data_IF_472785693055
#
_entry.id   IF_472785693055
#
_cell.length_a   1.000
_cell.length_b   1.000
_cell.length_c   1.000
_cell.angle_alpha   90.00
_cell.angle_beta   90.00
_cell.angle_gamma   90.00
#
_symmetry.space_group_name_H-M   'P 1'
#
loop_
_entity.id
_entity.type
_entity.pdbx_description
1 polymer ?
#
# COMPACT_ATOMS: atom_id res chain seq x y z
N UNK A 1 1.83 1.02 33.04
CA UNK A 1 1.79 1.94 32.53
C UNK A 1 0.51 3.05 32.16
N UNK A 2 -0.25 3.83 32.71
CA UNK A 2 -1.45 4.26 32.33
C UNK A 2 -1.43 4.88 30.66
N UNK A 3 -2.76 3.96 29.90
CA UNK A 3 -2.83 4.44 28.39
C UNK A 3 -3.85 5.26 28.82
N UNK A 4 -3.88 6.66 28.78
CA UNK A 4 -4.60 7.62 29.00
C UNK A 4 -5.62 7.42 28.03
N UNK A 5 -6.55 6.73 27.76
CA UNK A 5 -7.66 7.07 26.62
C UNK A 5 -7.81 8.85 26.83
N UNK A 6 -7.26 9.39 25.80
CA UNK A 6 -7.61 10.80 25.73
C UNK A 6 -8.96 11.08 25.39
N UNK A 7 -9.84 11.30 26.33
CA UNK A 7 -11.50 11.60 26.26
C UNK A 7 -11.32 12.54 25.30
N UNK A 8 -11.61 11.89 24.05
CA UNK A 8 -11.51 13.23 23.07
C UNK A 8 -12.74 13.40 22.91
N UNK A 9 -13.03 14.37 23.05
CA UNK A 9 -14.37 16.02 23.20
C UNK A 9 -14.78 15.44 21.65
N UNK A 10 -16.12 15.21 21.85
CA UNK A 10 -16.54 14.81 20.45
C UNK A 10 -16.64 16.10 19.57
N UNK A 11 -16.21 15.58 18.17
CA UNK A 11 -16.07 16.98 17.16
C UNK A 11 -17.35 17.31 17.00
N UNK A 12 -17.13 19.02 16.86
CA UNK A 12 -18.07 19.50 16.96
C UNK A 12 -19.06 19.19 15.58
N UNK A 13 -20.16 19.01 15.32
CA UNK A 13 -20.35 18.82 14.19
C UNK A 13 -19.65 19.42 12.80
N UNK A 14 -19.31 20.50 12.83
CA UNK A 14 -18.71 20.91 11.77
C UNK A 14 -17.17 20.01 11.50
N UNK A 15 -16.31 20.00 12.65
CA UNK A 15 -15.10 19.08 12.35
C UNK A 15 -15.33 17.83 11.78
N UNK A 16 -16.97 17.31 11.92
CA UNK A 16 -16.89 15.49 11.79
C UNK A 16 -17.46 15.90 10.26
N UNK A 17 -18.15 16.90 9.65
CA UNK A 17 -18.14 16.94 8.50
C UNK A 17 -17.28 17.45 7.99
N UNK A 18 -15.66 18.75 8.34
CA UNK A 18 -14.77 18.66 7.75
C UNK A 18 -14.03 17.35 7.61
N UNK A 19 -13.99 16.21 8.37
CA UNK A 19 -13.34 15.01 8.60
C UNK A 19 -14.13 14.14 7.77
N UNK A 20 -15.25 14.26 7.36
CA UNK A 20 -15.85 13.12 6.20
C UNK A 20 -15.88 13.36 4.81
N UNK A 21 -15.15 15.03 4.65
CA UNK A 21 -15.32 15.87 3.78
C UNK A 21 -13.57 15.25 2.61
N UNK A 22 -12.46 15.33 4.23
CA UNK A 22 -11.04 14.96 3.80
C UNK A 22 -11.61 13.24 3.46
N UNK A 23 -11.94 12.04 4.17
CA UNK A 23 -12.51 10.72 3.74
C UNK A 23 -12.71 10.31 2.25
N UNK A 24 -13.60 11.87 1.99
CA UNK A 24 -14.12 11.79 0.70
C UNK A 24 -13.27 12.07 -0.16
N UNK A 25 -12.30 13.00 -0.21
CA UNK A 25 -11.26 13.53 -0.39
C UNK A 25 -10.29 13.00 -0.79
N UNK A 26 -10.06 11.93 -0.25
CA UNK A 26 -9.14 10.38 -0.12
C UNK A 26 -9.12 9.45 -0.82
N UNK A 27 -10.53 9.28 -0.58
CA UNK A 27 -11.20 8.22 -1.63
C UNK A 27 -11.40 8.53 -3.49
N UNK A 28 -11.45 9.37 -3.21
CA UNK A 28 -12.03 9.97 -5.03
C UNK A 28 -11.02 11.08 -5.12
N UNK A 29 -11.32 12.30 -4.64
CA UNK A 29 -10.82 13.62 -4.62
C UNK A 29 -9.09 13.66 -5.31
N UNK A 30 -8.39 14.71 -5.73
CA UNK A 30 -7.40 15.34 -6.29
C UNK A 30 -6.58 15.86 -5.22
N UNK A 31 -5.04 15.38 -5.18
CA UNK A 31 -4.35 16.07 -3.95
C UNK A 31 -4.48 17.74 -3.42
N UNK A 32 -5.07 18.60 -4.91
CA UNK A 32 -6.29 19.57 -4.45
C UNK A 32 -7.21 19.90 -3.22
N UNK A 33 -8.01 19.40 -3.72
CA UNK A 33 -8.89 18.52 -2.80
C UNK A 33 -8.40 17.87 -1.41
N UNK A 34 -7.71 17.35 -1.81
CA UNK A 34 -7.36 16.83 -0.17
C UNK A 34 -6.50 18.22 0.54
N UNK A 35 -5.76 19.31 -0.11
CA UNK A 35 -4.89 19.89 0.49
C UNK A 35 -5.76 21.00 1.38
N UNK A 36 -6.71 21.43 0.30
CA UNK A 36 -8.20 22.22 0.90
C UNK A 36 -8.88 21.35 2.11
N UNK A 37 -9.48 20.08 1.69
CA UNK A 37 -10.14 19.71 2.83
C UNK A 37 -9.23 19.07 4.28
N UNK A 38 -7.73 19.31 4.09
CA UNK A 38 -7.05 19.12 5.16
C UNK A 38 -6.74 20.86 5.68
N UNK A 39 -6.98 22.04 5.16
CA UNK A 39 -6.60 23.63 5.64
C UNK A 39 -8.39 23.66 6.29
N UNK A 40 -9.11 23.04 5.73
CA UNK A 40 -10.86 23.29 6.63
C UNK A 40 -10.58 22.48 7.80
N UNK A 41 -10.19 20.72 8.11
CA UNK A 41 -9.91 20.27 8.82
C UNK A 41 -9.13 21.21 10.24
N UNK A 42 -7.88 21.87 9.62
CA UNK A 42 -6.89 22.74 10.78
C UNK A 42 -7.75 23.78 11.42
N UNK A 43 -8.57 24.44 10.51
CA UNK A 43 -9.09 25.12 11.05
C UNK A 43 -10.24 25.30 12.01
N UNK A 44 -10.79 23.83 11.78
CA UNK A 44 -12.11 23.82 12.50
C UNK A 44 -11.59 23.17 14.13
N UNK A 45 -12.34 23.69 15.07
CA UNK A 45 -12.27 23.53 16.55
C UNK A 45 -12.26 21.93 16.44
N UNK A 46 -11.07 20.97 17.03
CA UNK A 46 -11.08 19.87 17.32
C UNK A 46 -11.25 18.80 16.12
N UNK A 47 -10.69 19.55 14.93
CA UNK A 47 -10.99 18.38 13.53
C UNK A 47 -9.44 17.59 14.04
N UNK A 48 -9.37 16.51 13.01
CA UNK A 48 -8.20 15.77 13.40
C UNK A 48 -8.36 15.02 11.61
N UNK A 49 -6.89 14.86 11.50
CA UNK A 49 -6.87 14.91 10.16
C UNK A 49 -6.18 13.32 10.06
N UNK A 50 -5.95 12.38 11.02
CA UNK A 50 -6.12 11.07 11.37
C UNK A 50 -6.63 10.60 12.07
N UNK A 51 -8.08 11.25 11.73
CA UNK A 51 -9.44 10.72 12.23
C UNK A 51 -9.66 9.16 11.33
N UNK A 52 -9.71 8.26 12.06
CA UNK A 52 -9.91 6.95 11.61
C UNK A 52 -11.93 6.61 11.24
N UNK A 53 -12.15 6.36 9.70
CA UNK A 53 -13.55 6.12 9.41
C UNK A 53 -13.40 5.24 8.26
N UNK A 54 -15.10 4.60 8.41
CA UNK A 54 -15.19 3.46 7.23
C UNK A 54 -14.92 2.02 8.14
N UNK A 55 -15.09 0.99 7.35
CA UNK A 55 -15.38 -0.41 8.33
C UNK A 55 -13.80 -0.80 8.88
N UNK A 56 -12.84 -0.51 8.23
CA UNK A 56 -11.63 -1.01 8.92
C UNK A 56 -10.65 0.53 9.60
N UNK A 57 -10.87 0.98 10.55
CA UNK A 57 -10.84 2.18 10.95
C UNK A 57 -9.69 2.63 10.23
N UNK A 58 -9.46 2.96 8.95
CA UNK A 58 -8.86 3.88 7.95
C UNK A 58 -8.41 5.01 8.37
N UNK A 59 -7.16 5.74 8.20
CA UNK A 59 -7.10 6.92 7.58
C UNK A 59 -7.08 7.48 6.22
N UNK A 60 -7.38 9.16 6.63
CA UNK A 60 -6.85 9.46 5.09
C UNK A 60 -5.87 8.81 4.20
N UNK A 61 -4.45 8.46 5.07
CA UNK A 61 -3.20 8.39 4.32
C UNK A 61 -2.82 6.71 4.28
N UNK A 62 -3.70 5.94 4.86
CA UNK A 62 -4.26 4.21 4.79
C UNK A 62 -4.76 4.27 2.95
N UNK A 63 -5.68 4.68 2.63
CA UNK A 63 -6.51 5.46 1.33
C UNK A 63 -5.49 5.84 0.30
N UNK A 64 -4.81 6.84 0.70
CA UNK A 64 -4.07 7.38 -0.17
C UNK A 64 -2.61 6.49 -0.60
N UNK A 65 -2.61 5.75 0.39
CA UNK A 65 -1.17 4.56 0.50
C UNK A 65 -1.79 3.36 -0.94
N UNK A 66 -2.90 3.31 0.06
CA UNK A 66 -3.93 2.26 -1.27
C UNK A 66 -4.11 2.37 -2.43
N UNK A 67 -4.26 3.06 -2.70
CA UNK A 67 -4.60 4.51 -4.14
C UNK A 67 -3.25 4.79 -5.53
N UNK A 68 -2.13 4.49 -4.29
CA UNK A 68 -0.64 4.34 -5.19
C UNK A 68 -0.67 6.06 -5.40
N UNK A 69 -1.51 6.88 -5.11
CA UNK A 69 -1.26 8.07 -4.96
C UNK A 69 -0.13 9.30 -4.77
N UNK A 70 0.99 9.23 -5.20
CA UNK A 70 1.92 9.70 -4.56
C UNK A 70 1.52 11.24 -4.28
N UNK A 71 0.81 12.08 -4.60
CA UNK A 71 0.24 13.45 -4.73
C UNK A 71 -0.21 13.68 -3.66
N UNK A 72 -0.76 12.92 -3.22
CA UNK A 72 -1.89 12.66 -2.21
C UNK A 72 -1.39 12.50 -1.39
N UNK A 73 -0.73 11.71 -1.18
CA UNK A 73 0.47 10.64 0.07
C UNK A 73 0.77 11.99 0.28
N UNK A 74 1.63 12.80 -0.22
CA UNK A 74 2.75 14.25 0.20
C UNK A 74 1.51 15.29 0.36
N UNK A 75 0.25 15.47 -0.14
CA UNK A 75 -0.51 16.47 0.74
C UNK A 75 -0.80 16.22 1.75
N UNK A 76 -1.38 14.99 2.09
CA UNK A 76 -1.72 14.47 3.51
C UNK A 76 -0.35 14.70 4.78
N UNK A 77 1.15 14.35 4.39
CA UNK A 77 2.01 14.44 5.03
C UNK A 77 2.25 15.54 5.06
N UNK A 78 2.07 17.05 4.15
CA UNK A 78 2.33 18.24 4.81
C UNK A 78 1.43 18.80 5.27
N UNK A 79 0.05 18.06 5.35
CA UNK A 79 -0.95 18.24 6.34
C UNK A 79 -0.54 17.79 7.94
N UNK A 80 0.99 16.88 7.91
CA UNK A 80 0.66 16.57 9.55
C UNK A 80 0.42 15.21 10.17
N UNK A 81 -0.22 14.38 8.51
CA UNK A 81 -1.20 13.06 8.38
C UNK A 81 -0.01 12.24 9.53
N UNK A 82 -0.08 11.14 10.17
CA UNK A 82 0.51 10.57 10.90
C UNK A 82 1.30 9.48 9.86
N UNK A 83 2.09 9.17 9.81
CA UNK A 83 2.78 7.94 8.95
C UNK A 83 3.33 6.41 10.00
N UNK A 84 2.85 7.06 11.08
CA UNK A 84 2.22 5.25 12.07
C UNK A 84 1.16 4.94 12.48
N UNK A 85 -0.13 5.51 11.79
CA UNK A 85 -0.96 5.16 11.79
C UNK A 85 -0.97 3.74 11.99
N UNK A 86 -2.25 3.51 12.25
CA UNK A 86 -2.50 1.62 12.68
C UNK A 86 -4.06 1.94 12.17
N UNK A 87 -4.67 0.81 11.12
CA UNK A 87 -5.81 0.57 10.78
C UNK A 87 -6.53 -0.71 11.67
N UNK A 88 -7.63 -0.60 12.23
CA UNK A 88 -8.61 -1.02 13.06
C UNK A 88 -8.56 -3.09 12.62
N UNK A 89 -8.43 -3.17 11.23
CA UNK A 89 -8.72 -4.45 10.90
C UNK A 89 -7.06 -4.96 10.67
N UNK A 90 -6.15 -4.33 10.46
CA UNK A 90 -4.91 -5.67 10.17
C UNK A 90 -4.08 -4.98 11.31
N UNK A 91 -4.07 -3.82 12.04
CA UNK A 91 -2.76 -3.03 11.80
C UNK A 91 -1.94 -2.26 11.25
N UNK A 92 -2.34 -2.68 10.52
CA UNK A 92 -1.55 -2.08 9.19
C UNK A 92 -1.27 -0.28 9.19
N UNK A 93 0.32 -0.32 8.52
CA UNK A 93 0.73 1.38 8.73
C UNK A 93 0.32 1.67 7.26
N UNK A 94 0.00 3.27 7.04
CA UNK A 94 0.01 3.26 5.43
C UNK A 94 1.13 2.61 4.34
N UNK A 95 2.18 2.47 4.88
CA UNK A 95 3.54 1.61 4.46
C UNK A 95 3.25 0.26 3.82
N UNK A 96 2.44 -0.26 5.03
CA UNK A 96 2.41 -1.49 4.62
C UNK A 96 1.63 -2.16 3.55
N UNK A 97 0.49 -0.71 3.42
CA UNK A 97 -0.81 -0.93 2.03
C UNK A 97 -0.32 -0.54 0.94
N UNK A 98 0.85 0.12 1.13
CA UNK A 98 1.15 0.79 -0.21
C UNK A 98 2.30 -1.02 -0.68
N UNK A 99 2.98 -1.12 0.50
CA UNK A 99 3.95 -2.26 0.12
C UNK A 99 2.69 -3.64 -0.19
N UNK A 100 2.24 -3.94 0.40
CA UNK A 100 1.50 -4.85 0.02
C UNK A 100 0.33 -4.96 -1.16
N UNK A 101 0.30 -3.57 -2.19
CA UNK A 101 -0.44 -3.38 -3.38
C UNK A 101 0.45 -3.09 -4.29
N UNK A 102 1.74 -3.35 -4.06
CA UNK A 102 3.03 -3.20 -4.98
C UNK A 102 2.72 -1.09 -5.77
N UNK A 103 2.44 -0.44 -4.83
CA UNK A 103 2.50 0.74 -4.84
C UNK A 103 3.71 1.72 -4.62
N UNK A 104 5.07 1.42 -5.53
CA UNK A 104 6.20 2.07 -5.18
C UNK A 104 5.97 3.64 -5.63
N UNK A 105 5.28 4.65 -5.80
CA UNK A 105 5.57 5.48 -5.73
C UNK A 105 4.87 6.38 -4.63
N UNK A 106 3.70 5.57 -4.25
CA UNK A 106 3.25 6.40 -2.90
C UNK A 106 4.22 5.57 -1.35
N UNK A 107 4.86 4.35 -1.75
CA UNK A 107 5.76 3.72 -0.81
C UNK A 107 7.17 4.86 -0.54
N UNK A 108 7.82 5.12 -2.13
CA UNK A 108 8.76 5.98 -2.00
C UNK A 108 8.39 7.63 -1.30
N UNK A 109 6.77 7.71 -1.47
CA UNK A 109 6.55 9.46 -1.41
C UNK A 109 6.40 9.23 0.54
N UNK A 110 5.79 7.97 1.09
CA UNK A 110 5.98 8.01 2.71
C UNK A 110 7.33 7.82 2.84
N UNK A 111 8.66 7.20 2.64
CA UNK A 111 9.77 7.20 3.22
C UNK A 111 10.64 8.38 3.24
N UNK A 112 10.28 9.43 1.82
CA UNK A 112 10.58 10.29 1.83
C UNK A 112 10.60 11.54 2.79
N UNK A 113 9.69 10.92 3.95
CA UNK A 113 8.77 11.58 5.01
C UNK A 113 9.21 10.76 6.18
N UNK A 114 10.40 9.96 5.81
CA UNK A 114 10.45 9.72 7.12
C UNK A 114 9.73 8.30 7.92
N UNK A 115 8.95 7.48 7.33
CA UNK A 115 8.25 6.35 7.17
C UNK A 115 9.35 5.70 7.76
N UNK A 116 9.12 4.47 9.04
CA UNK A 116 10.04 3.98 8.99
C UNK A 116 10.19 2.26 8.50
N UNK A 117 10.62 1.77 8.26
CA UNK A 117 10.98 0.43 7.48
C UNK A 117 10.56 -1.26 8.39
N UNK A 118 10.94 -0.35 9.74
CA UNK A 118 10.94 -1.67 10.95
C UNK A 118 10.12 -1.24 12.27
N UNK A 119 9.49 -0.27 11.66
CA UNK A 119 8.32 0.11 12.51
C UNK A 119 6.90 0.84 12.14
N UNK A 120 5.68 0.57 12.75
CA UNK A 120 5.40 0.07 13.88
C UNK A 120 4.87 -1.80 13.21
N UNK A 121 5.17 -2.76 13.95
CA UNK A 121 4.69 -3.95 13.38
C UNK A 121 2.92 -3.94 13.45
N UNK A 122 2.17 -4.55 12.63
CA UNK A 122 0.94 -5.32 12.05
C UNK A 122 0.89 -5.95 13.42
N UNK A 123 -0.75 -6.11 13.13
CA UNK A 123 -1.30 -7.18 14.58
C UNK A 123 -0.93 -8.92 14.57
N UNK A 124 0.18 -9.00 13.05
CA UNK A 124 0.44 -10.46 13.10
C UNK A 124 2.28 -10.34 13.63
N UNK A 125 2.92 -9.16 13.85
CA UNK A 125 4.26 -9.47 14.43
C UNK A 125 5.08 -8.65 12.99
N UNK A 126 4.22 -8.21 12.23
CA UNK A 126 5.39 -8.38 10.59
C UNK A 126 5.32 -6.55 10.91
N UNK A 127 6.89 -6.57 10.11
CA UNK A 127 7.59 -5.13 9.99
C UNK A 127 6.81 -4.87 8.13
N UNK A 128 7.12 -3.25 7.88
CA UNK A 128 6.42 -2.64 6.39
C UNK A 128 7.22 -4.04 5.66
N UNK A 129 8.69 -3.90 5.83
CA UNK A 129 9.85 -4.63 4.67
C UNK A 129 9.24 -6.21 4.68
N UNK A 130 8.92 -7.00 5.66
CA UNK A 130 8.18 -8.12 5.67
C UNK A 130 6.95 -8.66 4.95
N UNK A 131 5.92 -7.16 4.59
CA UNK A 131 5.19 -7.30 4.08
C UNK A 131 5.37 -7.26 2.26
N UNK A 132 6.58 -6.49 2.33
CA UNK A 132 6.90 -5.76 0.98
C UNK A 132 7.62 -7.45 0.80
N UNK A 133 8.44 -7.72 1.13
CA UNK A 133 9.23 -9.47 0.87
C UNK A 133 8.37 -10.24 0.47
N UNK A 134 7.03 -10.23 1.30
CA UNK A 134 5.89 -11.43 1.01
C UNK A 134 5.36 -11.13 -0.58
N UNK A 135 4.52 -9.45 -0.35
CA UNK A 135 4.00 -9.27 -1.97
C UNK A 135 5.13 -9.40 -3.18
N UNK A 136 6.31 -9.31 -2.93
CA UNK A 136 6.67 -9.19 -3.95
C UNK A 136 7.28 -11.15 -4.51
N UNK A 137 7.33 -11.89 -2.96
CA UNK A 137 7.73 -13.33 -3.88
C UNK A 137 6.44 -13.80 -4.48
N UNK A 138 5.29 -13.15 -4.37
CA UNK A 138 4.02 -14.08 -4.62
C UNK A 138 3.99 -13.67 -6.04
N UNK A 139 4.32 -11.97 -6.02
CA UNK A 139 3.82 -12.06 -7.47
C UNK A 139 5.27 -12.63 -8.50
N UNK A 140 6.69 -12.51 -8.31
CA UNK A 140 7.36 -13.63 -8.63
C UNK A 140 7.03 -15.07 -8.98
N UNK A 141 6.69 -15.90 -8.31
CA UNK A 141 6.16 -17.12 -7.80
C UNK A 141 4.90 -16.94 -8.97
N UNK A 142 3.78 -16.18 -9.41
CA UNK A 142 2.97 -16.51 -10.56
C UNK A 142 3.26 -16.28 -11.69
N UNK A 143 4.79 -14.97 -11.77
CA UNK A 143 5.22 -14.98 -13.04
C UNK A 143 6.31 -16.69 -13.80
N UNK A 144 6.97 -17.50 -12.90
CA UNK A 144 7.21 -18.34 -12.82
C UNK A 144 6.64 -19.32 -13.44
N UNK A 145 5.31 -19.54 -12.68
CA UNK A 145 3.90 -20.42 -12.86
C UNK A 145 3.99 -19.97 -14.26
N UNK A 146 3.28 -18.73 -15.13
CA UNK A 146 2.80 -18.72 -16.46
C UNK A 146 4.44 -18.35 -17.21
N UNK A 147 5.32 -18.57 -16.87
CA UNK A 147 6.35 -18.54 -18.11
C UNK A 147 6.44 -20.64 -18.05
N UNK A 148 6.11 -21.19 -16.65
CA UNK A 148 6.21 -22.64 -17.27
C UNK A 148 4.97 -23.30 -17.81
N UNK A 149 3.11 -22.24 -17.84
CA UNK A 149 2.47 -22.80 -18.80
C UNK A 149 2.57 -22.39 -20.14
N UNK A 150 3.41 -21.24 -20.60
CA UNK A 150 3.37 -20.82 -21.69
C UNK A 150 5.28 -21.53 -22.33
N UNK A 151 5.65 -22.05 -21.77
CA UNK A 151 6.67 -22.93 -22.60
C UNK A 151 5.89 -24.03 -22.88
N UNK A 152 4.94 -24.69 -23.49
CA UNK A 152 4.49 -25.84 -24.70
C UNK A 152 5.72 -25.94 -25.80
N UNK A 153 6.47 -27.05 -25.40
CA UNK A 153 7.24 -27.40 -26.36
C UNK A 153 6.79 -28.28 -27.89
N UNK A 154 7.27 -27.24 -28.79
CA UNK A 154 6.07 -27.67 -29.69
C UNK A 154 7.03 -28.76 -30.11
N UNK A 155 6.21 -30.33 -30.76
CA UNK A 155 6.62 -31.18 -30.98
C UNK A 155 7.19 -31.90 -31.88
N UNK A 156 7.91 -30.70 -32.63
CA UNK A 156 9.12 -30.75 -34.03
C UNK A 156 9.64 -30.20 -33.94
N UNK A 157 10.37 -30.30 -32.82
CA UNK A 157 11.84 -29.82 -32.54
C UNK A 157 12.61 -30.83 -32.10
N UNK A 158 12.17 -31.79 -31.29
CA UNK A 158 13.11 -33.51 -30.90
C UNK A 158 13.03 -33.82 -31.75
N UNK A 159 12.39 -33.95 -33.03
CA UNK A 159 12.53 -35.11 -33.77
C UNK A 159 13.51 -34.89 -35.07
N UNK A 160 14.45 -33.62 -34.84
CA UNK A 160 15.08 -33.25 -35.78
C UNK A 160 16.54 -33.75 -35.14
N UNK A 161 16.62 -33.19 -33.35
CA UNK A 161 17.86 -33.51 -32.94
C UNK A 161 17.75 -35.22 -32.76
N UNK A 162 16.77 -36.14 -33.05
CA UNK A 162 17.33 -37.29 -32.52
C UNK A 162 17.67 -38.13 -34.13
N UNK A 163 17.14 -37.62 -35.14
CA UNK A 163 17.48 -37.73 -36.47
C UNK A 163 19.64 -38.02 -36.87
N UNK A 164 19.71 -36.49 -36.91
CA UNK A 164 21.32 -36.47 -36.93
C UNK A 164 22.41 -37.27 -36.01
N UNK A 165 21.94 -37.80 -34.85
CA UNK A 165 22.69 -38.67 -34.30
C UNK A 165 22.78 -40.03 -35.04
N UNK A 166 21.95 -40.82 -35.52
CA UNK A 166 21.78 -42.04 -36.26
C UNK A 166 22.44 -41.85 -37.62
N UNK A 167 23.12 -40.90 -38.26
CA UNK A 167 23.79 -41.16 -39.67
C UNK A 167 24.93 -41.00 -39.38
N UNK A 168 26.02 -40.74 -37.97
CA UNK A 168 27.32 -40.36 -37.97
C UNK A 168 27.86 -42.17 -37.29
N UNK A 169 27.39 -43.16 -37.24
CA UNK A 169 27.53 -44.45 -37.00
C UNK A 169 27.82 -45.83 -37.91
N UNK A 170 27.79 -45.30 -38.98
CA UNK A 170 27.87 -46.55 -40.37
C UNK A 170 28.33 -46.09 -41.37
N UNK A 171 29.22 -45.88 -41.30
CA UNK A 171 30.71 -46.08 -42.38
C UNK A 171 32.21 -46.22 -41.94
N UNK A 172 32.76 -47.65 -41.53
CA UNK A 172 34.18 -47.54 -42.17
C UNK A 172 35.18 -47.19 -40.98
#
# INVERSE_FOLDING_TARGET
AASGAVERKPPSRVAADAEAALADAARRGTARQVRAACALVRSTTGGDIDRRFGIGDVTPLHVAAWRGDARVVRALCDAGASLTARDGESGWSPLHRAFHHGNARAAAALLARGASLHAPLDLLGRSPLDVLTRALRRRFDDDALDRSRSYRPTASSTRAAAASAASSSSSS
#
